data_IF_749326523904
#
_entry.id   IF_749326523904
#
_cell.length_a   1.000
_cell.length_b   1.000
_cell.length_c   1.000
_cell.angle_alpha   90.00
_cell.angle_beta   90.00
_cell.angle_gamma   90.00
#
_symmetry.space_group_name_H-M   'P 1'
#
loop_
_entity.id
_entity.type
_entity.pdbx_description
1 polymer ?
#
# COMPACT_ATOMS: atom_id res chain seq x y z
N UNK A 1 -7.60 8.82 -10.45
CA UNK A 1 -8.22 7.67 -9.42
C UNK A 1 -7.62 7.61 -8.55
N UNK A 2 -6.59 8.08 -7.56
CA UNK A 2 -6.25 8.06 -6.25
C UNK A 2 -6.01 9.62 -6.00
N UNK A 3 -5.63 10.53 -6.86
CA UNK A 3 -5.02 12.10 -7.15
C UNK A 3 -6.91 12.51 -6.61
N UNK A 4 -7.36 12.37 -7.50
CA UNK A 4 -8.68 13.03 -7.64
C UNK A 4 -9.40 12.78 -6.63
N UNK A 5 -9.60 11.45 -6.20
CA UNK A 5 -10.31 11.27 -4.49
C UNK A 5 -9.46 11.67 -3.49
N UNK A 6 -8.29 12.08 -3.12
CA UNK A 6 -7.68 13.12 -2.34
C UNK A 6 -7.65 14.21 -2.61
N UNK A 7 -7.88 14.72 -3.55
CA UNK A 7 -8.41 16.31 -4.19
C UNK A 7 -9.94 16.72 -3.69
N UNK A 8 -10.61 15.56 -4.10
CA UNK A 8 -11.85 15.86 -4.12
C UNK A 8 -12.07 15.82 -2.65
N UNK A 9 -11.61 15.02 -1.34
CA UNK A 9 -11.74 15.12 0.01
C UNK A 9 -11.11 16.19 0.69
N UNK A 10 -9.92 16.71 0.31
CA UNK A 10 -9.00 17.81 0.46
C UNK A 10 -9.99 19.41 0.16
N UNK A 11 -10.68 19.16 -1.07
CA UNK A 11 -11.37 20.33 -1.87
C UNK A 11 -12.72 20.81 -0.71
N UNK A 12 -13.28 19.38 -0.07
CA UNK A 12 -14.82 19.13 0.22
C UNK A 12 -14.54 20.04 1.88
N UNK A 13 -13.58 19.51 2.41
CA UNK A 13 -13.35 20.53 3.41
C UNK A 13 -12.22 21.21 3.66
N UNK A 14 -12.32 21.87 2.10
CA UNK A 14 -11.46 23.29 2.35
C UNK A 14 -11.38 24.47 3.01
N UNK A 15 -12.62 24.89 3.85
CA UNK A 15 -12.71 25.98 4.74
C UNK A 15 -12.12 25.70 6.16
N UNK A 16 -12.35 24.30 6.09
CA UNK A 16 -11.45 23.95 7.84
C UNK A 16 -9.39 23.38 7.26
N UNK A 17 -9.58 23.12 5.93
CA UNK A 17 -7.90 22.87 6.00
C UNK A 17 -7.59 23.85 5.23
N UNK A 18 -7.58 24.99 4.75
CA UNK A 18 -6.94 25.89 3.96
C UNK A 18 -7.26 27.37 4.39
N UNK A 19 -7.40 27.21 5.96
CA UNK A 19 -7.12 28.36 6.97
C UNK A 19 -6.18 29.38 6.75
N UNK A 20 -6.17 30.53 7.20
CA UNK A 20 -4.83 31.33 6.98
C UNK A 20 -3.79 31.32 7.91
N UNK A 21 -4.19 30.26 8.71
CA UNK A 21 -3.52 29.77 9.78
C UNK A 21 -2.36 28.45 9.45
N UNK A 22 -4.18 27.68 8.99
CA UNK A 22 -3.03 26.76 8.53
C UNK A 22 -1.97 27.09 6.85
N UNK A 23 -2.64 27.57 6.30
CA UNK A 23 -1.69 28.03 5.58
C UNK A 23 -0.13 28.79 5.66
N UNK A 24 -0.27 29.40 6.56
CA UNK A 24 0.78 29.81 6.97
C UNK A 24 1.99 28.91 7.41
N UNK A 25 1.31 27.93 8.53
CA UNK A 25 1.90 26.64 9.58
C UNK A 25 2.55 25.88 8.24
N UNK A 26 1.85 25.45 7.52
CA UNK A 26 2.34 24.63 6.66
C UNK A 26 2.72 24.97 5.36
N UNK A 27 2.99 26.42 4.52
CA UNK A 27 2.99 26.94 3.96
C UNK A 27 1.95 26.26 2.29
N UNK A 28 1.16 26.12 2.56
CA UNK A 28 0.24 25.46 1.44
C UNK A 28 -0.12 26.23 0.73
N UNK A 29 -0.19 25.86 -0.47
CA UNK A 29 -0.58 26.25 -1.73
C UNK A 29 -1.67 25.90 -2.41
N UNK A 30 -2.70 26.54 -2.02
CA UNK A 30 -4.27 25.60 -2.57
C UNK A 30 -4.27 25.19 -4.35
N UNK A 31 -3.71 26.41 -4.40
CA UNK A 31 -4.21 26.19 -6.07
C UNK A 31 -2.56 25.02 -6.79
N UNK A 32 -1.82 24.91 -5.84
CA UNK A 32 -0.93 23.89 -6.33
C UNK A 32 -1.38 21.87 -5.80
N UNK A 33 -1.90 22.24 -5.11
CA UNK A 33 -2.90 20.84 -4.12
C UNK A 33 -3.90 20.95 -4.80
N UNK A 34 -4.89 21.91 -5.79
CA UNK A 34 -6.00 21.55 -6.92
C UNK A 34 -5.21 21.49 -8.46
N UNK A 35 -4.17 21.62 -8.54
CA UNK A 35 -3.74 21.30 -9.97
C UNK A 35 -2.64 19.90 -9.80
N UNK A 36 -2.20 19.55 -9.44
CA UNK A 36 -1.87 18.14 -8.82
C UNK A 36 -2.85 16.78 -9.45
N UNK A 37 -1.76 16.58 -10.92
CA UNK A 37 -2.53 15.69 -11.34
C UNK A 37 -1.52 14.00 -11.33
N UNK A 38 -0.86 13.70 -10.06
CA UNK A 38 -0.11 12.73 -9.92
C UNK A 38 -0.46 12.69 -8.27
N UNK A 39 0.03 11.61 -7.44
CA UNK A 39 -0.21 11.50 -6.29
C UNK A 39 0.70 12.00 -5.80
N UNK A 40 2.31 11.83 -6.10
CA UNK A 40 3.49 12.35 -5.52
C UNK A 40 3.24 13.78 -5.53
N UNK A 41 2.80 14.44 -6.87
CA UNK A 41 2.55 16.23 -6.95
C UNK A 41 1.30 16.58 -5.66
N UNK A 42 0.25 15.58 -5.39
CA UNK A 42 -0.62 16.14 -4.61
C UNK A 42 0.31 16.03 -2.96
N UNK A 43 0.96 14.95 -2.80
CA UNK A 43 2.21 14.49 -1.43
C UNK A 43 2.73 15.70 -1.23
N UNK A 44 3.34 16.10 -2.15
CA UNK A 44 4.54 17.60 -1.96
C UNK A 44 4.21 18.15 -1.65
N UNK A 45 2.74 19.17 -2.29
CA UNK A 45 1.75 19.89 -2.78
C UNK A 45 1.05 20.11 -1.04
N UNK A 46 0.46 18.88 -0.48
CA UNK A 46 -0.03 18.92 0.68
C UNK A 46 0.64 17.85 1.86
N UNK A 47 0.39 16.23 1.65
CA UNK A 47 0.92 15.56 2.53
C UNK A 47 1.99 15.51 3.01
N UNK A 48 2.92 15.62 2.68
CA UNK A 48 4.38 16.32 2.81
C UNK A 48 4.43 17.56 4.21
N UNK A 49 4.05 18.46 3.59
CA UNK A 49 3.94 19.94 3.94
C UNK A 49 2.83 19.78 5.51
N UNK A 50 1.37 19.25 5.60
CA UNK A 50 1.08 19.21 6.91
C UNK A 50 1.86 18.18 7.57
N UNK A 51 2.26 17.12 7.44
CA UNK A 51 3.01 16.13 8.01
C UNK A 51 4.36 16.55 8.91
N UNK A 52 4.90 18.21 7.84
CA UNK A 52 5.97 18.47 8.46
C UNK A 52 7.19 18.26 8.09
N UNK A 53 7.21 17.18 7.30
CA UNK A 53 8.23 16.60 6.14
C UNK A 53 9.04 17.57 5.14
N UNK A 54 10.33 17.82 5.28
CA UNK A 54 11.00 19.03 4.34
C UNK A 54 11.38 18.42 2.95
N UNK A 55 11.34 17.73 2.59
CA UNK A 55 10.82 16.46 1.34
C UNK A 55 10.29 15.52 1.34
N UNK A 56 9.63 15.21 -0.11
CA UNK A 56 8.72 13.70 -0.17
C UNK A 56 9.63 13.01 -0.18
N UNK A 57 10.68 12.57 0.09
CA UNK A 57 11.75 11.71 -0.14
C UNK A 57 11.48 10.86 1.36
N UNK A 58 11.59 12.09 2.20
CA UNK A 58 11.62 11.67 3.74
C UNK A 58 10.21 11.86 4.36
N UNK A 59 9.24 12.00 3.78
CA UNK A 59 7.99 11.62 3.63
C UNK A 59 7.65 10.05 3.38
N UNK A 60 8.13 9.73 2.16
CA UNK A 60 8.03 8.36 1.97
C UNK A 60 8.89 7.49 2.92
N UNK A 61 10.02 7.75 2.69
CA UNK A 61 11.03 6.80 3.90
C UNK A 61 9.92 6.62 5.01
N UNK A 62 9.93 7.42 6.08
CA UNK A 62 9.55 7.47 6.91
C UNK A 62 8.06 6.68 7.40
N UNK A 63 7.00 6.47 6.24
CA UNK A 63 5.86 6.16 6.20
C UNK A 63 6.15 4.56 5.36
N UNK A 64 7.01 4.06 4.78
CA UNK A 64 7.37 3.08 4.39
C UNK A 64 7.33 1.73 5.38
N UNK A 65 6.59 0.95 5.34
CA UNK A 65 6.53 -0.50 6.11
C UNK A 65 7.56 -1.04 5.74
N UNK A 66 8.86 -0.89 4.90
CA UNK A 66 10.14 -1.56 4.57
C UNK A 66 11.28 -1.46 5.65
N UNK A 67 11.16 -0.59 6.70
CA UNK A 67 12.07 -0.07 7.57
C UNK A 67 11.42 -1.11 8.90
N UNK A 68 10.56 -1.64 9.02
CA UNK A 68 9.83 -2.37 9.91
C UNK A 68 9.69 -3.79 9.37
N UNK A 69 10.21 -4.05 8.51
CA UNK A 69 10.38 -5.27 8.10
C UNK A 69 10.93 -6.66 8.37
N UNK A 70 12.18 -6.21 9.07
CA UNK A 70 12.94 -6.76 10.53
C UNK A 70 12.78 -7.36 11.45
N UNK A 71 11.78 -6.74 11.79
CA UNK A 71 11.21 -6.36 13.40
C UNK A 71 10.23 -7.33 13.21
N UNK A 72 9.63 -8.28 12.19
CA UNK A 72 8.69 -9.01 11.87
C UNK A 72 9.14 -10.40 13.00
N UNK A 73 8.82 -10.32 14.48
CA UNK A 73 8.81 -11.64 15.18
C UNK A 73 7.55 -12.88 15.10
N UNK A 74 6.94 -12.35 14.74
CA UNK A 74 5.49 -13.65 14.27
C UNK A 74 5.78 -13.96 12.99
N UNK A 75 5.08 -15.43 13.18
CA UNK A 75 5.17 -16.06 12.06
C UNK A 75 4.40 -15.52 11.01
N UNK A 76 4.95 -14.96 9.35
CA UNK A 76 4.29 -14.27 8.28
C UNK A 76 3.99 -15.31 7.25
N UNK A 77 3.01 -15.03 6.59
CA UNK A 77 3.18 -15.02 5.41
C UNK A 77 2.93 -14.00 4.05
N UNK A 78 3.80 -13.75 3.22
CA UNK A 78 3.60 -12.79 2.24
C UNK A 78 3.20 -13.23 1.15
N UNK A 79 1.81 -12.71 0.54
CA UNK A 79 1.38 -13.32 -0.42
C UNK A 79 1.35 -12.03 -1.71
N UNK A 80 1.73 -12.72 -2.32
CA UNK A 80 1.27 -11.93 -4.03
C UNK A 80 1.15 -12.15 -5.34
N UNK A 81 0.94 -11.60 -6.39
CA UNK A 81 1.49 -11.66 -7.29
C UNK A 81 1.93 -11.16 -8.88
N UNK A 82 2.75 -11.93 -9.67
CA UNK A 82 3.33 -11.11 -10.72
C UNK A 82 2.73 -10.29 -11.81
N UNK A 83 1.52 -10.28 -11.70
CA UNK A 83 0.91 -9.25 -13.05
C UNK A 83 0.22 -8.17 -11.78
N UNK A 84 0.47 -8.32 -10.64
CA UNK A 84 0.19 -7.17 -9.34
C UNK A 84 0.36 -5.57 -10.39
N UNK A 85 -0.99 -4.77 -10.57
CA UNK A 85 -0.48 -3.59 -11.39
C UNK A 85 -0.10 -2.70 -10.05
N UNK A 86 -0.40 -2.64 -9.36
CA UNK A 86 -0.09 -1.73 -7.95
C UNK A 86 0.86 -1.99 -7.33
N UNK A 87 1.37 -3.66 -7.17
CA UNK A 87 2.80 -3.80 -6.55
C UNK A 87 4.06 -3.82 -7.24
N UNK A 88 4.83 -2.89 -7.71
CA UNK A 88 6.42 -3.21 -8.48
C UNK A 88 7.01 -4.75 -8.02
N UNK A 89 7.62 -5.42 -9.29
CA UNK A 89 8.92 -6.26 -8.48
C UNK A 89 9.39 -5.99 -7.77
N UNK A 90 10.34 -4.64 -7.74
CA UNK A 90 11.46 -4.18 -7.23
C UNK A 90 10.95 -4.47 -5.21
N UNK A 91 9.82 -3.99 -5.19
CA UNK A 91 9.18 -4.27 -3.57
C UNK A 91 9.15 -5.67 -3.44
N UNK A 92 9.19 -6.60 -4.47
CA UNK A 92 8.92 -7.64 -3.98
C UNK A 92 10.53 -8.69 -3.65
N UNK A 93 11.37 -7.90 -4.30
CA UNK A 93 12.58 -7.94 -4.10
C UNK A 93 13.56 -7.88 -2.47
N UNK A 94 12.92 -7.08 -1.59
CA UNK A 94 13.47 -6.76 -0.55
C UNK A 94 12.12 -7.77 0.39
N UNK A 95 11.32 -8.21 -0.01
CA UNK A 95 10.30 -8.97 0.84
C UNK A 95 11.21 -10.56 0.57
N UNK A 96 12.10 -10.64 -0.63
CA UNK A 96 12.18 -11.86 -0.88
C UNK A 96 13.43 -12.29 -0.71
N UNK A 97 14.27 -10.43 -0.22
CA UNK A 97 15.35 -10.91 0.67
C UNK A 97 15.17 -11.26 1.78
N UNK A 98 14.33 -11.14 2.45
CA UNK A 98 13.95 -11.11 4.30
C UNK A 98 13.36 -12.34 4.48
N UNK A 99 12.76 -12.74 3.57
CA UNK A 99 12.22 -14.37 3.34
C UNK A 99 13.63 -15.07 3.62
N UNK A 100 14.74 -15.10 2.63
CA UNK A 100 15.80 -15.75 2.37
C UNK A 100 16.26 -15.55 3.83
N UNK A 101 16.36 -14.69 4.74
CA UNK A 101 17.18 -14.17 5.91
C UNK A 101 16.52 -14.87 7.15
N UNK A 102 14.89 -15.01 7.32
CA UNK A 102 14.11 -15.11 8.07
C UNK A 102 13.51 -16.56 8.11
N UNK A 103 13.55 -17.50 9.10
CA UNK A 103 12.69 -18.47 8.78
C UNK A 103 11.14 -18.90 9.18
N UNK A 104 10.94 -17.40 10.24
CA UNK A 104 9.32 -17.47 10.60
C UNK A 104 8.86 -16.87 9.45
N UNK A 105 9.39 -15.94 8.19
CA UNK A 105 8.26 -15.75 6.82
C UNK A 105 8.71 -16.53 5.83
N UNK A 106 7.50 -16.32 5.21
CA UNK A 106 7.56 -17.03 4.25
C UNK A 106 6.89 -16.07 2.80
N UNK A 107 7.48 -15.78 1.39
CA UNK A 107 6.87 -15.34 0.38
C UNK A 107 5.94 -16.50 -0.29
N UNK A 108 4.81 -16.05 -0.55
CA UNK A 108 4.20 -17.08 -1.72
C UNK A 108 4.07 -16.25 -2.76
N UNK A 109 4.38 -16.14 -4.11
CA UNK A 109 4.18 -15.40 -5.41
C UNK A 109 3.64 -16.27 -6.17
N UNK A 110 2.84 -15.79 -6.97
CA UNK A 110 1.99 -16.53 -7.62
C UNK A 110 2.47 -16.06 -9.17
N UNK A 111 2.36 -16.85 -10.38
CA UNK A 111 2.71 -16.03 -11.91
C UNK A 111 1.10 -15.02 -11.89
N UNK A 112 -0.18 -15.22 -11.59
CA UNK A 112 -1.23 -14.72 -11.63
C UNK A 112 -2.05 -14.46 -10.62
N UNK A 113 -3.13 -13.56 -11.02
CA UNK A 113 -3.78 -13.31 -9.01
C UNK A 113 -4.64 -11.57 -9.18
N UNK A 114 -4.23 -10.88 -9.74
CA UNK A 114 -3.71 -9.56 -9.46
C UNK A 114 -3.95 -8.84 -8.63
N UNK A 115 -3.97 -7.94 -8.24
CA UNK A 115 -4.29 -7.08 -7.10
C UNK A 115 -5.62 -7.00 -5.66
N UNK A 116 -6.48 -7.37 -6.49
CA UNK A 116 -7.84 -7.58 -5.91
C UNK A 116 -8.51 -9.14 -5.51
N UNK A 117 -7.26 -10.14 -5.35
CA UNK A 117 -8.24 -11.56 -4.67
C UNK A 117 -8.22 -12.33 -5.45
N UNK A 118 -6.97 -12.94 -6.55
CA UNK A 118 -6.62 -14.14 -6.38
C UNK A 118 -7.79 -14.88 -7.25
N UNK A 119 -8.86 -14.23 -7.96
CA UNK A 119 -9.93 -14.56 -8.77
C UNK A 119 -9.36 -16.13 -9.43
N UNK A 120 -10.32 -16.67 -9.86
CA UNK A 120 -10.48 -18.14 -10.63
C UNK A 120 -11.60 -18.54 -11.25
N UNK A 121 -11.04 -19.55 -11.73
CA UNK A 121 -12.17 -20.15 -13.27
C UNK A 121 -13.95 -19.25 -13.52
N UNK A 122 -14.76 -19.92 -13.48
CA UNK A 122 -15.89 -19.20 -14.16
C UNK A 122 -15.40 -18.60 -15.29
N UNK A 123 -16.52 -18.87 -16.51
CA UNK A 123 -16.28 -18.14 -17.74
C UNK A 123 -16.78 -16.92 -18.27
N UNK A 124 -17.88 -16.43 -17.10
CA UNK A 124 -18.48 -15.03 -17.06
C UNK A 124 -18.64 -14.59 -15.62
N UNK A 125 -18.93 -15.43 -14.72
CA UNK A 125 -18.49 -14.90 -13.26
C UNK A 125 -17.63 -15.65 -12.52
N UNK A 126 -16.65 -14.96 -11.75
CA UNK A 126 -15.23 -15.96 -10.79
C UNK A 126 -16.16 -16.79 -9.95
N UNK A 127 -15.52 -17.75 -9.45
CA UNK A 127 -15.71 -18.72 -8.19
C UNK A 127 -15.84 -17.52 -7.02
N UNK A 128 -17.07 -17.64 -6.35
CA UNK A 128 -17.51 -17.06 -5.20
C UNK A 128 -15.99 -17.74 -3.91
N UNK A 129 -15.54 -18.46 -3.82
CA UNK A 129 -14.03 -18.88 -3.58
C UNK A 129 -12.87 -18.66 -4.06
N UNK A 130 -12.13 -17.76 -4.10
CA UNK A 130 -10.68 -17.35 -4.54
C UNK A 130 -9.87 -17.95 -4.26
N UNK A 131 -8.83 -18.55 -4.94
CA UNK A 131 -7.06 -19.08 -4.83
C UNK A 131 -6.92 -18.58 -3.20
N UNK A 132 -6.83 -17.51 -3.57
CA UNK A 132 -6.43 -16.84 -1.79
C UNK A 132 -7.44 -17.71 -0.72
N UNK A 133 -8.68 -17.36 -1.21
CA UNK A 133 -9.70 -17.85 0.37
C UNK A 133 -9.39 -19.36 0.37
N UNK A 134 -8.66 -20.23 -0.24
CA UNK A 134 -8.08 -21.93 -0.20
C UNK A 134 -7.11 -21.62 0.46
N UNK A 135 -5.92 -21.02 0.16
CA UNK A 135 -5.04 -21.19 0.80
C UNK A 135 -4.96 -20.67 2.50
N UNK A 136 -5.84 -19.88 2.68
CA UNK A 136 -5.51 -18.86 4.00
C UNK A 136 -6.51 -20.05 4.69
N UNK A 137 -7.41 -20.81 4.16
CA UNK A 137 -8.06 -22.05 5.58
C UNK A 137 -6.85 -22.85 5.53
N UNK A 138 -6.59 -23.51 4.15
CA UNK A 138 -5.38 -24.58 4.03
C UNK A 138 -4.38 -24.34 5.67
N UNK A 139 -4.05 -23.04 5.31
CA UNK A 139 -2.87 -22.77 6.52
C UNK A 139 -3.04 -22.28 7.53
N UNK A 140 -4.42 -21.78 7.81
CA UNK A 140 -4.43 -22.31 9.24
C UNK A 140 -5.10 -23.55 9.94
N UNK A 141 -5.50 -23.94 8.70
CA UNK A 141 -5.77 -25.73 9.18
C UNK A 141 -4.56 -26.08 9.83
N UNK A 142 -3.18 -26.50 9.12
CA UNK A 142 -2.86 -26.86 9.26
C UNK A 142 -1.68 -26.52 10.55
N UNK A 143 -1.95 -25.16 10.69
CA UNK A 143 -1.33 -24.48 12.45
C UNK A 143 -1.75 -25.31 13.19
N UNK A 144 -3.49 -25.43 12.80
CA UNK A 144 -3.85 -25.79 13.91
C UNK A 144 -3.98 -27.18 14.31
N UNK A 145 -3.76 -27.94 13.13
CA UNK A 145 -4.08 -29.97 13.67
C UNK A 145 -2.51 -30.13 13.69
N UNK A 146 -1.61 -29.50 13.46
CA UNK A 146 -0.23 -30.05 14.24
C UNK A 146 0.62 -31.04 13.71
N UNK A 147 0.12 -30.98 12.10
CA UNK A 147 0.88 -31.20 10.84
C UNK A 147 1.86 -31.12 10.34
#
# INVERSE_FOLDING_TARGET
MMTENMKSIIMRHRGVLFTEDAKARHQLDERKVFMAATLSEFDEAYSRRVNGYKTLEEFYRDNSSLTFLDGIDAPMVFINSRDDPIVPSVILEDVRRHCKSHDRTLLVETEHGGHLGFYEGGFLVPHSVTWMDRLVVQMAHSLVSGA
#
